data_IF_713161665510
#
_entry.id   IF_713161665510
#
_cell.length_a   1.000
_cell.length_b   1.000
_cell.length_c   1.000
_cell.angle_alpha   90.00
_cell.angle_beta   90.00
_cell.angle_gamma   90.00
#
_symmetry.space_group_name_H-M   'P 1'
#
loop_
_entity.id
_entity.type
_entity.pdbx_description
1 polymer ?
#
# COMPACT_ATOMS: atom_id res chain seq x y z
N UNK A 1 -12.63 15.41 21.79
CA UNK A 1 -12.15 14.49 20.86
C UNK A 1 -11.19 13.83 21.72
N UNK A 2 -10.71 12.51 21.91
CA UNK A 2 -9.76 11.70 22.78
C UNK A 2 -8.78 11.21 21.54
N UNK A 3 -7.77 11.14 21.46
CA UNK A 3 -7.29 10.50 20.17
C UNK A 3 -6.71 9.11 20.92
N UNK A 4 -6.44 7.80 19.84
CA UNK A 4 -6.60 6.69 20.38
C UNK A 4 -4.82 6.55 20.86
N UNK A 5 -4.41 6.03 21.81
CA UNK A 5 -2.84 5.31 21.74
C UNK A 5 -2.70 4.39 20.73
N UNK A 6 -1.01 4.23 20.82
CA UNK A 6 -0.60 3.29 19.52
C UNK A 6 -1.19 2.20 19.85
N UNK A 7 -1.35 1.37 21.15
CA UNK A 7 -1.20 0.47 21.19
C UNK A 7 -3.06 -0.21 20.61
N UNK A 8 -3.66 0.53 21.19
CA UNK A 8 -5.37 0.57 21.02
C UNK A 8 -5.54 0.91 19.26
N UNK A 9 -4.70 1.78 18.66
CA UNK A 9 -4.37 1.84 17.07
C UNK A 9 -3.86 -0.01 16.54
N UNK A 10 -3.15 -0.18 17.10
CA UNK A 10 -2.58 -1.69 16.79
C UNK A 10 -3.50 -2.78 16.97
N UNK A 11 -4.63 -2.39 17.86
CA UNK A 11 -5.51 -3.65 18.63
C UNK A 11 -6.54 -3.63 17.37
N UNK A 12 -7.01 -2.30 16.73
CA UNK A 12 -7.45 -2.14 15.59
C UNK A 12 -7.29 -2.68 14.48
N UNK A 13 -6.10 -2.55 14.13
CA UNK A 13 -5.42 -2.93 13.03
C UNK A 13 -5.23 -4.58 13.06
N UNK A 14 -5.09 -5.32 13.91
CA UNK A 14 -4.79 -6.24 13.91
C UNK A 14 -6.22 -7.42 14.24
N UNK A 15 -7.18 -6.79 14.85
CA UNK A 15 -8.53 -7.15 14.81
C UNK A 15 -9.16 -6.91 12.97
N UNK A 16 -8.71 -6.38 12.70
CA UNK A 16 -9.08 -6.04 11.26
C UNK A 16 -8.38 -7.35 10.23
N UNK A 17 -7.14 -7.25 10.79
CA UNK A 17 -6.02 -8.43 10.05
C UNK A 17 -6.60 -9.46 10.30
N UNK A 18 -7.46 -10.10 11.48
CA UNK A 18 -8.03 -11.21 11.55
C UNK A 18 -9.13 -11.50 10.74
N UNK A 19 -9.97 -10.40 11.10
CA UNK A 19 -11.12 -10.12 9.53
C UNK A 19 -10.87 -10.63 8.09
N UNK A 20 -9.58 -10.15 7.98
CA UNK A 20 -8.87 -10.51 6.19
C UNK A 20 -9.04 -11.76 6.20
N UNK A 21 -7.80 -11.93 7.57
CA UNK A 21 -7.07 -13.53 7.12
C UNK A 21 -8.89 -14.78 7.54
N UNK A 22 -9.47 -14.60 8.05
CA UNK A 22 -10.64 -15.32 8.26
C UNK A 22 -11.40 -15.51 6.96
N UNK A 23 -11.26 -14.04 6.44
CA UNK A 23 -12.41 -13.95 4.94
C UNK A 23 -11.63 -14.55 3.52
N UNK A 24 -10.33 -14.70 3.81
CA UNK A 24 -9.23 -14.93 2.98
C UNK A 24 -9.75 -16.66 3.23
N UNK A 25 -9.31 -17.30 4.33
CA UNK A 25 -9.50 -18.58 4.68
C UNK A 25 -10.73 -19.05 4.24
N UNK A 26 -12.12 -18.57 4.68
CA UNK A 26 -13.44 -19.51 4.37
C UNK A 26 -13.66 -19.10 2.33
N UNK A 27 -12.72 -18.53 1.92
CA UNK A 27 -13.20 -18.33 0.38
C UNK A 27 -11.81 -18.62 -0.16
N UNK A 28 -10.82 -19.26 0.40
CA UNK A 28 -9.55 -20.17 -0.30
C UNK A 28 -8.81 -18.86 -1.27
N UNK A 29 -8.96 -17.70 -0.71
CA UNK A 29 -7.61 -16.69 -1.52
C UNK A 29 -6.68 -16.79 -0.87
N UNK A 30 -5.57 -16.96 -1.52
CA UNK A 30 -4.36 -17.13 -0.71
C UNK A 30 -3.24 -15.72 -0.99
N UNK A 31 -3.28 -15.14 0.57
CA UNK A 31 -2.74 -13.45 0.32
C UNK A 31 -1.23 -13.88 1.25
N UNK A 32 -0.78 -12.68 1.29
CA UNK A 32 0.89 -12.26 1.84
C UNK A 32 1.25 -11.25 2.79
N UNK A 33 1.59 -11.29 4.00
CA UNK A 33 2.12 -10.03 4.11
C UNK A 33 3.27 -9.58 3.39
N UNK A 34 3.17 -8.52 3.11
CA UNK A 34 4.21 -7.42 2.05
C UNK A 34 5.07 -5.92 3.08
N UNK A 35 5.95 -6.21 2.69
CA UNK A 35 6.24 -4.59 2.63
C UNK A 35 6.86 -4.57 3.79
N UNK A 36 6.94 -3.34 4.78
CA UNK A 36 7.23 -3.13 6.48
C UNK A 36 6.70 -4.28 7.20
N UNK A 37 5.02 -4.99 6.89
CA UNK A 37 4.36 -5.83 7.74
C UNK A 37 5.11 -6.93 7.87
N UNK A 38 5.97 -7.73 6.26
CA UNK A 38 6.64 -9.10 6.02
C UNK A 38 7.72 -9.24 6.28
N UNK A 39 8.51 -7.33 6.47
CA UNK A 39 10.01 -7.21 7.39
C UNK A 39 9.87 -7.46 8.75
N UNK A 40 8.59 -6.88 9.70
CA UNK A 40 8.11 -7.08 10.74
C UNK A 40 7.74 -8.39 11.34
N UNK A 41 7.55 -9.29 10.46
CA UNK A 41 7.06 -10.56 10.69
C UNK A 41 8.58 -11.74 11.00
N UNK A 42 9.30 -11.14 9.53
CA UNK A 42 10.69 -12.13 9.96
C UNK A 42 11.71 -11.26 10.68
N UNK A 43 11.67 -10.00 11.20
CA UNK A 43 12.57 -10.09 11.95
C UNK A 43 12.10 -9.96 13.61
N UNK A 44 10.93 -9.66 13.76
CA UNK A 44 10.49 -9.07 14.94
C UNK A 44 9.26 -9.66 15.59
N UNK A 45 8.56 -10.59 14.63
CA UNK A 45 7.86 -11.68 14.89
C UNK A 45 6.36 -10.85 15.32
N UNK A 46 6.25 -9.64 14.62
CA UNK A 46 5.46 -8.57 14.75
C UNK A 46 5.47 -7.72 14.32
N UNK A 47 4.70 -6.31 14.73
CA UNK A 47 4.79 -4.62 13.94
C UNK A 47 6.22 -4.40 13.93
N UNK A 48 6.95 -3.46 13.31
CA UNK A 48 8.26 -2.93 13.11
C UNK A 48 7.62 -1.78 14.20
N UNK A 49 8.18 -1.92 15.67
CA UNK A 49 8.35 -0.78 16.79
C UNK A 49 8.28 0.93 16.17
N UNK A 50 8.21 1.13 15.40
CA UNK A 50 8.37 2.58 15.01
C UNK A 50 7.34 3.04 13.26
N UNK A 51 7.10 1.38 13.11
CA UNK A 51 5.85 1.22 11.82
C UNK A 51 4.90 1.40 12.25
N UNK A 52 3.44 2.13 11.85
CA UNK A 52 2.03 1.95 12.68
C UNK A 52 0.99 1.89 11.57
N UNK A 53 1.48 0.81 10.14
CA UNK A 53 0.46 0.35 8.50
C UNK A 53 0.62 -1.24 8.92
N UNK A 54 -0.14 -1.65 8.36
CA UNK A 54 -0.14 -3.35 7.80
C UNK A 54 -0.46 -3.26 6.46
N UNK A 55 0.32 -4.29 5.77
CA UNK A 55 0.78 -3.90 4.24
C UNK A 55 0.49 -5.64 3.86
N UNK A 56 -0.62 -6.22 3.02
CA UNK A 56 -0.75 -7.36 2.42
C UNK A 56 -0.84 -7.55 1.17
N UNK A 57 -0.84 -8.81 0.40
CA UNK A 57 -0.97 -8.66 -0.91
C UNK A 57 -1.56 -9.67 -1.73
N UNK A 58 -1.35 -9.97 -2.40
CA UNK A 58 -2.33 -10.81 -3.48
C UNK A 58 -2.12 -10.69 -4.47
N UNK A 59 -2.31 -12.05 -5.57
CA UNK A 59 -2.38 -11.56 -6.92
C UNK A 59 -3.72 -11.02 -7.43
N UNK A 60 -3.71 -10.20 -8.69
CA UNK A 60 -4.55 -9.60 -9.59
C UNK A 60 -5.81 -10.05 -9.01
N UNK A 61 -5.74 -11.41 -9.53
CA UNK A 61 -7.29 -12.09 -9.61
C UNK A 61 -7.99 -12.34 -8.01
N UNK A 62 -7.08 -12.98 -7.11
CA UNK A 62 -7.64 -13.37 -5.81
C UNK A 62 -7.83 -11.56 -5.24
N UNK A 63 -6.96 -10.62 -5.41
CA UNK A 63 -7.15 -9.03 -5.18
C UNK A 63 -8.58 -8.70 -5.13
N UNK A 64 -9.06 -8.93 -6.83
CA UNK A 64 -10.49 -8.65 -7.17
C UNK A 64 -11.15 -9.48 -6.33
N UNK A 65 -11.18 -10.57 -5.96
CA UNK A 65 -12.17 -11.89 -5.63
C UNK A 65 -12.64 -10.69 -4.10
N UNK A 66 -11.29 -10.93 -3.36
CA UNK A 66 -10.94 -10.48 -1.78
C UNK A 66 -12.07 -9.18 -1.77
N UNK A 67 -11.68 -7.91 -2.48
CA UNK A 67 -12.29 -6.56 -2.52
C UNK A 67 -13.89 -6.75 -2.73
N UNK A 68 -14.50 -7.91 -3.51
CA UNK A 68 -15.85 -8.07 -3.93
C UNK A 68 -16.55 -8.51 -2.87
N UNK A 69 -15.62 -9.41 -2.06
CA UNK A 69 -16.19 -10.45 -1.16
C UNK A 69 -16.78 -9.83 -0.22
N UNK A 70 -15.76 -8.29 0.55
CA UNK A 70 -16.07 -8.13 1.29
C UNK A 70 -16.97 -6.46 1.39
N UNK A 71 -17.26 -6.43 -0.27
CA UNK A 71 -18.23 -4.83 -0.67
C UNK A 71 -19.78 -6.01 0.00
N UNK A 72 -19.40 -7.39 -1.19
CA UNK A 72 -20.89 -8.13 -1.22
C UNK A 72 -21.40 -9.06 0.36
N UNK A 73 -20.66 -9.00 1.15
CA UNK A 73 -20.76 -8.75 2.72
C UNK A 73 -21.16 -7.73 3.87
N UNK A 74 -21.06 -6.62 2.92
CA UNK A 74 -21.44 -4.77 3.68
C UNK A 74 -21.41 -5.51 5.25
N UNK A 75 -20.34 -5.74 5.64
CA UNK A 75 -19.83 -5.78 7.00
C UNK A 75 -19.95 -4.19 7.89
N UNK A 76 -20.89 -4.02 9.11
CA UNK A 76 -21.39 -3.05 9.26
C UNK A 76 -19.82 -1.94 9.72
N UNK A 77 -18.70 -2.72 10.20
CA UNK A 77 -17.58 -1.68 10.17
C UNK A 77 -16.93 -1.88 9.48
N UNK A 78 -16.19 -3.02 8.81
CA UNK A 78 -14.99 -3.13 7.64
C UNK A 78 -15.64 -2.47 6.19
N UNK A 79 -15.35 -2.07 5.25
CA UNK A 79 -15.45 -1.39 4.55
C UNK A 79 -14.39 -1.20 3.31
N UNK A 80 -14.60 -2.10 2.35
CA UNK A 80 -13.24 -1.42 0.81
C UNK A 80 -13.32 0.16 0.76
N UNK A 81 -12.10 1.04 0.40
CA UNK A 81 -12.26 1.95 0.50
C UNK A 81 -11.35 1.71 -1.18
N UNK A 82 -11.81 2.38 -2.45
CA UNK A 82 -10.94 1.83 -3.85
C UNK A 82 -10.55 2.78 -4.97
N UNK A 83 -10.62 3.21 -6.05
CA UNK A 83 -11.18 3.57 -6.92
C UNK A 83 -12.24 3.48 -7.67
N UNK A 84 -13.34 2.32 -7.44
CA UNK A 84 -14.17 2.19 -7.38
C UNK A 84 -15.42 2.65 -6.36
N UNK A 85 -15.17 2.48 -5.30
CA UNK A 85 -16.28 2.81 -4.05
C UNK A 85 -15.98 3.83 -3.91
N UNK A 86 -14.87 4.67 -4.12
CA UNK A 86 -14.64 6.11 -3.55
C UNK A 86 -14.37 6.78 -4.60
N UNK A 87 -15.12 8.23 -4.82
CA UNK A 87 -14.51 9.05 -6.03
C UNK A 87 -13.02 10.05 -5.52
N UNK A 88 -12.49 10.20 -4.53
CA UNK A 88 -11.72 11.06 -4.46
C UNK A 88 -10.58 9.96 -4.28
N UNK A 89 -10.88 8.64 -4.11
CA UNK A 89 -9.66 7.61 -4.18
C UNK A 89 -9.24 6.93 -5.56
N UNK A 90 -7.81 7.61 -5.51
CA UNK A 90 -6.85 7.34 -6.81
C UNK A 90 -5.68 6.46 -7.16
N UNK A 91 -5.71 5.55 -6.17
CA UNK A 91 -4.41 4.81 -5.46
C UNK A 91 -4.89 3.84 -6.42
N UNK A 92 -3.77 2.61 -7.05
CA UNK A 92 -3.99 1.44 -7.96
C UNK A 92 -3.81 0.12 -7.03
N UNK A 93 -4.16 0.57 -5.70
CA UNK A 93 -4.27 -0.64 -4.71
C UNK A 93 -6.07 -0.10 -4.25
N UNK A 94 -6.27 -1.08 -2.76
CA UNK A 94 -7.11 -0.58 -2.41
C UNK A 94 -6.80 -0.75 -1.04
N UNK A 95 -7.23 0.01 0.14
CA UNK A 95 -7.43 -0.22 1.65
C UNK A 95 -8.39 -0.95 2.40
N UNK A 96 -8.47 -1.53 2.90
CA UNK A 96 -9.73 -2.43 3.69
C UNK A 96 -9.48 -1.22 4.85
N UNK A 97 -10.97 -0.65 5.67
CA UNK A 97 -11.43 0.82 6.63
C UNK A 97 -12.34 -0.45 7.37
N UNK A 98 -11.58 0.17 8.78
CA UNK A 98 -12.01 0.43 9.95
C UNK A 98 -13.09 1.69 10.59
N UNK A 99 -14.09 1.72 10.30
CA UNK A 99 -14.97 3.12 9.55
C UNK A 99 -15.49 3.17 11.32
N UNK A 100 -15.22 2.35 12.31
CA UNK A 100 -15.40 2.93 13.60
C UNK A 100 -14.81 3.73 14.33
N UNK A 101 -13.28 4.56 13.27
CA UNK A 101 -12.58 5.25 13.73
C UNK A 101 -12.22 6.77 12.17
N UNK A 102 -11.66 7.64 12.66
CA UNK A 102 -11.08 8.49 12.26
C UNK A 102 -9.56 8.95 11.75
N UNK A 103 -9.22 8.74 10.76
CA UNK A 103 -7.57 9.42 10.42
C UNK A 103 -7.57 10.56 10.21
N UNK A 104 -6.76 11.65 10.82
CA UNK A 104 -6.58 13.03 10.27
C UNK A 104 -5.68 13.09 9.06
N UNK A 105 -6.30 12.98 7.96
CA UNK A 105 -5.25 13.90 6.63
C UNK A 105 -4.95 15.04 6.59
N UNK A 106 -3.51 15.46 6.70
CA UNK A 106 -3.11 16.82 6.93
C UNK A 106 -2.16 17.22 5.32
N UNK A 107 -1.56 15.98 4.93
CA UNK A 107 -0.91 15.88 3.85
C UNK A 107 -1.49 16.17 2.53
N UNK A 108 -2.51 15.68 2.23
CA UNK A 108 -2.95 16.08 1.03
C UNK A 108 -3.76 17.58 0.73
N UNK A 109 -3.42 17.78 -0.50
CA UNK A 109 -4.55 19.25 -1.04
C UNK A 109 -6.05 19.65 -0.56
N UNK A 110 -6.52 18.38 -0.77
CA UNK A 110 -8.32 17.98 -0.50
C UNK A 110 -8.10 16.92 0.82
N UNK A 111 -8.03 17.47 1.81
CA UNK A 111 -8.63 16.39 2.96
C UNK A 111 -10.00 15.93 2.72
N UNK A 112 -9.53 14.24 2.98
CA UNK A 112 -10.59 13.18 3.23
C UNK A 112 -10.20 12.74 4.24
N UNK A 113 -10.64 12.86 5.61
CA UNK A 113 -10.38 11.95 6.78
C UNK A 113 -10.99 10.58 6.29
N UNK A 114 -9.89 9.47 6.44
CA UNK A 114 -10.00 8.32 6.75
C UNK A 114 -10.26 7.83 7.95
N UNK A 115 -10.24 6.26 8.14
CA UNK A 115 -9.98 5.38 8.80
C UNK A 115 -9.17 4.76 8.89
N UNK A 116 -8.83 4.30 10.34
CA UNK A 116 -7.81 2.98 10.16
C UNK A 116 -8.20 1.99 9.26
N UNK A 117 -6.87 1.39 8.72
CA UNK A 117 -7.09 0.55 7.66
C UNK A 117 -5.59 -0.15 7.57
N UNK A 118 -5.93 -1.62 6.47
CA UNK A 118 -5.07 -2.52 5.72
C UNK A 118 -4.78 -1.70 4.44
N UNK A 119 -3.59 -2.16 4.23
CA UNK A 119 -3.58 -1.56 2.81
C UNK A 119 -3.58 -3.21 1.52
N UNK A 120 -3.87 -2.83 0.99
CA UNK A 120 -3.74 -4.30 -0.16
C UNK A 120 -3.74 -4.32 -1.67
N UNK A 121 -2.77 -4.55 -1.75
CA UNK A 121 -1.39 -4.14 -2.63
C UNK A 121 -1.98 -5.50 -3.81
N UNK A 122 -2.27 -5.20 -5.44
CA UNK A 122 -2.25 -6.16 -6.07
C UNK A 122 -0.81 -6.79 -7.06
N UNK A 123 -0.45 -7.83 -7.17
CA UNK A 123 0.79 -8.17 -7.81
C UNK A 123 0.19 -8.76 -8.92
N UNK A 124 1.00 -7.87 -10.39
CA UNK A 124 0.42 -8.68 -11.86
C UNK A 124 1.46 -8.86 -12.33
N UNK A 125 1.57 -9.95 -13.16
CA UNK A 125 1.87 -10.74 -14.22
C UNK A 125 2.26 -10.13 -15.39
N UNK A 126 3.78 -9.87 -16.04
CA UNK A 126 3.95 -9.19 -17.26
C UNK A 126 5.20 -9.95 -17.85
N UNK A 127 5.46 -9.36 -19.19
CA UNK A 127 6.73 -9.73 -19.57
C UNK A 127 7.55 -8.24 -19.91
N UNK A 128 6.93 -7.52 -20.30
CA UNK A 128 7.53 -6.15 -20.95
C UNK A 128 7.30 -5.38 -19.77
N UNK A 129 8.95 -5.06 -19.00
CA UNK A 129 9.71 -4.05 -17.91
C UNK A 129 9.29 -2.94 -18.49
N UNK A 130 8.88 -2.29 -19.47
CA UNK A 130 8.51 -0.60 -20.30
C UNK A 130 7.66 -0.10 -19.31
N UNK A 131 6.61 -1.29 -18.95
CA UNK A 131 5.66 -0.43 -18.39
C UNK A 131 5.66 -0.28 -16.98
N UNK A 132 6.56 -0.42 -16.42
CA UNK A 132 6.81 -0.08 -14.88
C UNK A 132 7.42 1.19 -14.67
N UNK A 133 8.20 1.48 -15.91
CA UNK A 133 8.92 3.01 -16.16
C UNK A 133 7.77 4.16 -16.24
N UNK A 134 6.43 3.38 -17.11
CA UNK A 134 5.70 4.28 -17.82
C UNK A 134 4.50 4.65 -16.28
N UNK A 135 4.36 3.25 -15.88
CA UNK A 135 3.92 3.48 -14.79
C UNK A 135 4.06 4.63 -13.29
N UNK A 136 5.42 4.29 -13.18
CA UNK A 136 6.23 5.25 -12.21
C UNK A 136 6.36 6.81 -12.54
N UNK A 137 6.09 6.96 -14.06
CA UNK A 137 6.07 8.27 -14.37
C UNK A 137 4.62 9.10 -14.18
N UNK A 138 3.34 8.50 -14.63
CA UNK A 138 1.90 8.37 -14.22
C UNK A 138 1.76 8.28 -12.59
N UNK A 139 2.64 7.87 -11.99
CA UNK A 139 2.65 7.82 -10.11
C UNK A 139 2.92 8.94 -9.78
N UNK A 140 4.25 9.44 -10.18
CA UNK A 140 4.88 10.85 -9.77
C UNK A 140 4.05 12.03 -9.98
N UNK A 141 3.08 12.08 -11.35
CA UNK A 141 2.30 13.24 -11.73
C UNK A 141 1.28 12.99 -10.99
N UNK A 142 0.36 11.93 -10.42
CA UNK A 142 -0.87 11.67 -9.69
C UNK A 142 -0.44 12.38 -8.33
N UNK A 143 0.68 11.73 -8.13
CA UNK A 143 1.31 12.28 -6.19
C UNK A 143 1.43 14.18 -6.72
N UNK A 144 2.06 14.51 -7.50
CA UNK A 144 2.27 15.73 -7.88
C UNK A 144 0.59 16.44 -8.02
N UNK A 145 0.22 16.01 -8.38
CA UNK A 145 -1.67 16.87 -8.79
C UNK A 145 -2.05 17.16 -7.41
N UNK A 146 -2.21 16.26 -6.49
CA UNK A 146 -2.31 15.82 -4.99
C UNK A 146 -2.20 16.13 -3.88
N UNK A 147 -0.72 16.66 -3.81
CA UNK A 147 -0.27 17.37 -2.87
C UNK A 147 -0.02 18.37 -2.14
N UNK A 148 -0.26 19.04 -1.29
CA UNK A 148 -0.22 20.64 -0.88
C UNK A 148 0.81 21.28 -1.85
N UNK A 149 0.98 22.13 -1.68
CA UNK A 149 2.24 23.00 -2.50
C UNK A 149 3.99 22.94 -1.50
N UNK A 150 3.49 23.23 -0.27
CA UNK A 150 4.81 23.39 0.46
C UNK A 150 5.51 21.90 0.26
N UNK A 151 4.51 20.71 0.06
CA UNK A 151 5.16 19.35 -0.22
C UNK A 151 5.63 18.95 -2.00
N UNK A 152 5.58 20.09 -2.66
CA UNK A 152 6.21 19.88 -3.79
C UNK A 152 7.19 20.81 -4.35
N UNK A 153 7.80 21.58 -3.07
CA UNK A 153 8.90 22.07 -2.95
C UNK A 153 9.74 21.33 -2.31
N UNK A 154 10.97 21.20 -2.30
CA UNK A 154 11.85 20.21 -1.68
C UNK A 154 13.29 21.45 -1.48
N UNK A 155 13.52 22.35 -1.98
CA UNK A 155 14.69 23.01 -1.62
C UNK A 155 15.65 22.20 -2.30
N UNK A 156 15.59 21.21 -3.33
CA UNK A 156 16.94 20.54 -3.94
C UNK A 156 18.06 21.67 -5.05
N UNK A 157 16.82 21.99 -5.35
CA UNK A 157 17.51 23.64 -6.55
C UNK A 157 15.95 24.65 -7.59
N UNK A 158 16.91 25.60 -7.31
CA UNK A 158 15.90 26.64 -7.57
C UNK A 158 15.10 26.23 -9.28
N UNK A 159 15.62 26.13 -10.00
CA UNK A 159 15.31 25.60 -11.47
C UNK A 159 14.05 24.08 -11.05
N UNK A 160 14.66 23.33 -10.31
CA UNK A 160 13.86 22.05 -10.18
C UNK A 160 13.01 22.09 -9.28
N UNK A 161 12.64 23.36 -8.48
CA UNK A 161 11.66 23.84 -7.62
C UNK A 161 10.63 24.43 -8.40
N UNK A 162 10.91 25.82 -9.61
CA UNK A 162 10.29 26.30 -10.23
C UNK A 162 9.66 25.55 -11.24
N UNK A 163 10.18 24.38 -11.83
CA UNK A 163 9.31 23.38 -12.64
C UNK A 163 8.78 22.29 -12.04
N UNK A 164 8.66 21.87 -10.95
CA UNK A 164 8.09 21.37 -10.05
C UNK A 164 6.62 22.38 -9.63
N UNK A 165 7.12 23.66 -9.51
CA UNK A 165 5.85 24.32 -8.86
C UNK A 165 5.10 24.42 -10.24
N UNK A 166 5.43 24.88 -11.51
CA UNK A 166 4.74 25.27 -12.75
C UNK A 166 4.07 23.73 -12.61
N UNK A 167 4.54 22.58 -12.83
CA UNK A 167 3.99 21.44 -12.62
C UNK A 167 2.58 21.17 -12.29
N UNK A 168 3.22 21.47 -10.55
CA UNK A 168 1.67 21.57 -9.80
C UNK A 168 0.71 22.54 -9.89
N UNK A 169 0.81 23.41 -10.06
CA UNK A 169 -0.31 24.76 -10.93
C UNK A 169 -0.97 23.73 -12.05
N UNK A 170 -0.33 23.82 -13.10
CA UNK A 170 -0.88 22.87 -14.39
C UNK A 170 -1.84 21.42 -13.92
N UNK A 171 -1.34 20.65 -12.68
CA UNK A 171 -1.85 19.60 -12.27
C UNK A 171 -3.28 20.21 -11.96
N UNK A 172 -3.71 21.23 -11.20
CA UNK A 172 -4.54 21.76 -10.56
C UNK A 172 -6.12 21.63 -11.37
N UNK A 173 -6.24 21.24 -12.31
CA UNK A 173 -7.16 21.35 -13.28
C UNK A 173 -7.26 19.91 -13.51
N UNK A 174 -6.02 18.94 -13.50
CA UNK A 174 -5.80 17.65 -13.51
C UNK A 174 -6.80 16.73 -12.75
N UNK A 175 -7.90 15.77 -13.04
CA UNK A 175 -8.22 15.01 -11.87
C UNK A 175 -7.26 13.73 -11.50
N UNK A 176 -7.16 13.36 -10.76
CA UNK A 176 -5.80 12.61 -10.52
C UNK A 176 -6.04 11.17 -10.94
N UNK A 177 -7.71 10.66 -10.90
CA UNK A 177 -7.98 9.67 -11.53
C UNK A 177 -7.55 9.29 -12.74
N UNK A 178 -7.54 10.64 -13.80
CA UNK A 178 -6.95 10.04 -14.55
C UNK A 178 -5.32 9.81 -14.88
N UNK A 179 -4.67 9.75 -14.05
CA UNK A 179 -3.53 8.86 -13.96
C UNK A 179 -3.62 7.51 -13.41
N UNK A 180 -4.61 7.23 -12.77
CA UNK A 180 -4.95 5.80 -12.26
C UNK A 180 -5.71 5.31 -13.33
N UNK A 181 -6.24 5.45 -14.33
CA UNK A 181 -6.87 4.76 -15.51
C UNK A 181 -5.82 4.52 -16.61
N UNK A 182 -4.54 5.71 -16.27
CA UNK A 182 -3.61 5.28 -17.35
C UNK A 182 -2.83 4.06 -17.20
N UNK A 183 -2.54 4.26 -15.71
CA UNK A 183 -2.14 3.06 -15.13
C UNK A 183 -2.65 1.47 -15.29
N UNK A 184 -3.78 1.69 -14.99
CA UNK A 184 -4.63 0.25 -15.13
C UNK A 184 -4.81 -0.05 -16.83
N UNK A 185 -5.11 0.98 -17.53
CA UNK A 185 -4.62 0.53 -19.15
C UNK A 185 -3.46 0.33 -19.51
N UNK A 186 -2.32 -0.29 -18.63
CA UNK A 186 -1.02 -0.27 -18.98
C UNK A 186 -0.94 -1.67 -18.18
N UNK A 187 -1.48 -1.77 -16.91
CA UNK A 187 -1.30 -3.13 -16.63
C UNK A 187 -2.53 -4.34 -17.45
N UNK A 188 -3.59 -3.84 -17.64
CA UNK A 188 -4.27 -4.36 -18.50
C UNK A 188 -3.78 -5.32 -19.79
N UNK A 189 -3.34 -4.29 -20.09
CA UNK A 189 -2.54 -4.40 -21.77
C UNK A 189 -1.31 -5.42 -21.75
N UNK A 190 -0.44 -5.31 -20.16
CA UNK A 190 0.56 -6.46 -20.16
C UNK A 190 0.37 -7.98 -19.89
N UNK A 191 -0.75 -8.00 -18.95
CA UNK A 191 -1.63 -9.12 -18.97
C UNK A 191 -0.79 -10.47 -20.07
N UNK A 192 -0.39 -11.38 -19.55
CA UNK A 192 -0.25 -12.44 -20.40
C UNK A 192 -0.35 -13.63 -20.21
N UNK A 193 -0.24 -14.78 -20.85
CA UNK A 193 -0.33 -16.33 -20.33
C UNK A 193 1.24 -16.62 -20.29
N UNK A 194 2.13 -16.15 -20.42
CA UNK A 194 3.76 -16.34 -20.31
C UNK A 194 4.42 -15.41 -19.93
N UNK A 195 4.24 -14.75 -18.21
CA UNK A 195 4.69 -13.55 -17.60
C UNK A 195 6.15 -13.84 -17.39
N UNK A 196 6.77 -13.51 -17.00
CA UNK A 196 8.68 -13.54 -17.25
C UNK A 196 8.46 -12.76 -15.74
N UNK A 197 7.80 -11.98 -15.39
CA UNK A 197 7.80 -11.01 -14.19
C UNK A 197 6.71 -10.81 -13.78
N UNK A 198 6.45 -10.51 -12.44
CA UNK A 198 5.28 -10.21 -11.27
C UNK A 198 5.99 -9.17 -10.37
N UNK A 199 4.70 -8.31 -9.86
CA UNK A 199 5.29 -7.26 -8.47
C UNK A 199 4.03 -6.38 -9.35
N UNK A 200 4.12 -5.16 -7.59
CA UNK A 200 2.82 -3.96 -7.59
C UNK A 200 3.50 -3.02 -9.21
N UNK A 201 2.51 -3.07 -9.87
CA UNK A 201 2.68 -2.00 -11.00
C UNK A 201 2.03 -0.61 -10.87
N UNK A 202 2.63 0.64 -10.68
CA UNK A 202 1.89 1.61 -10.52
C UNK A 202 1.86 1.63 -8.84
N UNK A 203 1.88 1.28 -8.13
CA UNK A 203 1.79 1.38 -6.32
C UNK A 203 2.52 1.96 -5.94
N UNK A 204 3.69 1.88 -5.52
CA UNK A 204 4.80 2.83 -4.96
C UNK A 204 5.37 3.53 -5.90
N UNK A 205 6.48 3.78 -5.19
CA UNK A 205 7.87 5.14 -5.21
C UNK A 205 9.21 4.27 -5.94
N UNK A 206 8.85 2.77 -5.60
CA UNK A 206 10.09 2.05 -5.98
C UNK A 206 10.74 1.37 -7.43
N UNK A 207 9.35 1.86 -7.90
CA UNK A 207 9.55 1.35 -9.33
C UNK A 207 10.27 -0.05 -9.53
N UNK A 208 11.67 -0.10 -10.08
CA UNK A 208 12.06 -1.80 -10.34
C UNK A 208 12.25 -2.44 -9.23
N UNK A 209 12.42 -1.66 -8.10
CA UNK A 209 12.56 -2.91 -7.11
C UNK A 209 11.29 -3.85 -6.58
N UNK A 210 10.55 -3.14 -7.00
CA UNK A 210 8.87 -4.08 -6.59
C UNK A 210 8.41 -4.78 -7.67
N UNK A 211 9.53 -5.53 -8.54
CA UNK A 211 9.82 -6.20 -9.88
C UNK A 211 10.46 -7.69 -9.31
N UNK A 212 10.08 -8.63 -9.42
CA UNK A 212 10.68 -10.04 -9.46
C UNK A 212 10.63 -10.72 -10.38
N UNK A 213 11.10 -11.86 -10.64
CA UNK A 213 10.78 -13.04 -11.68
C UNK A 213 9.52 -13.23 -11.20
N UNK A 214 8.96 -14.26 -12.06
CA UNK A 214 7.83 -15.02 -12.27
C UNK A 214 8.06 -15.85 -10.56
N UNK A 215 6.67 -16.48 -10.00
CA UNK A 215 6.96 -17.24 -9.43
C UNK A 215 7.19 -16.96 -8.21
N UNK A 216 7.86 -15.60 -7.52
CA UNK A 216 8.67 -15.47 -6.40
C UNK A 216 7.11 -15.65 -5.75
N UNK A 217 5.90 -15.11 -5.50
CA UNK A 217 5.36 -15.31 -4.88
C UNK A 217 4.44 -16.31 -4.53
N UNK A 218 4.40 -17.03 -5.39
CA UNK A 218 3.52 -18.32 -5.62
C UNK A 218 3.33 -19.53 -4.25
N UNK A 219 4.89 -19.52 -3.93
CA UNK A 219 4.66 -20.72 -2.58
C UNK A 219 5.20 -19.51 -1.42
N UNK A 220 4.23 -20.07 -0.43
CA UNK A 220 3.79 -19.20 0.92
C UNK A 220 4.03 -20.39 1.63
N UNK A 221 4.43 -19.89 3.18
CA UNK A 221 4.89 -20.50 4.40
C UNK A 221 3.99 -19.61 5.51
N UNK A 222 3.61 -20.19 6.70
CA UNK A 222 3.53 -19.30 7.82
C UNK A 222 4.54 -19.13 8.93
N UNK A 223 4.42 -17.32 9.16
CA UNK A 223 5.84 -17.34 10.10
C UNK A 223 4.62 -16.41 11.48
N UNK A 224 4.97 -16.35 12.37
CA UNK A 224 4.65 -15.53 13.28
C UNK A 224 5.05 -14.25 13.27
N UNK A 225 3.41 -13.36 13.58
CA UNK A 225 3.25 -11.87 13.34
C UNK A 225 2.35 -11.70 14.22
N UNK A 226 2.83 -11.04 15.44
CA UNK A 226 1.73 -10.63 16.74
C UNK A 226 0.95 -11.70 17.25
N UNK A 227 1.73 -12.95 17.62
CA UNK A 227 0.79 -13.99 18.40
C UNK A 227 0.12 -15.03 17.20
N UNK A 228 -0.07 -14.82 15.94
CA UNK A 228 -0.67 -15.66 15.01
C UNK A 228 0.22 -16.17 13.74
N UNK A 229 -0.14 -17.09 13.56
CA UNK A 229 0.79 -17.82 12.10
C UNK A 229 0.33 -17.46 10.66
N UNK A 230 0.66 -16.17 9.92
CA UNK A 230 -0.15 -15.55 8.61
C UNK A 230 0.90 -16.18 7.76
N UNK A 231 0.64 -16.13 6.58
CA UNK A 231 1.40 -16.57 5.35
C UNK A 231 2.57 -15.20 4.90
N UNK A 232 3.83 -15.65 4.06
CA UNK A 232 4.54 -15.20 3.82
C UNK A 232 4.85 -15.68 2.54
N UNK A 233 5.57 -14.98 1.51
CA UNK A 233 6.46 -15.58 0.57
C UNK A 233 7.27 -16.32 0.95
N UNK A 234 7.84 -17.99 0.53
CA UNK A 234 8.25 -18.75 0.55
C UNK A 234 10.53 -18.05 0.51
N UNK A 235 9.93 -17.47 -0.60
CA UNK A 235 11.25 -16.76 -1.25
C UNK A 235 11.44 -14.99 -0.47
N UNK A 236 10.61 -14.72 0.89
CA UNK A 236 10.77 -13.33 1.46
C UNK A 236 12.48 -13.18 1.53
N UNK A 237 13.22 -13.51 1.55
CA UNK A 237 14.13 -13.23 1.48
C UNK A 237 15.26 -12.25 -0.11
N UNK A 238 14.78 -12.97 -0.68
CA UNK A 238 14.48 -12.07 -2.22
C UNK A 238 13.63 -10.60 -2.51
N UNK A 239 12.89 -10.95 -1.64
CA UNK A 239 11.90 -9.65 -1.70
C UNK A 239 12.44 -8.97 -0.59
N UNK A 240 13.07 -9.20 0.26
CA UNK A 240 13.30 -8.35 1.49
C UNK A 240 14.75 -7.60 1.62
N UNK A 241 15.67 -7.98 0.68
CA UNK A 241 16.99 -7.97 0.43
C UNK A 241 16.66 -6.83 -0.52
N UNK A 242 16.17 -7.28 -1.92
CA UNK A 242 15.95 -6.10 -3.24
C UNK A 242 15.03 -5.35 -2.66
N UNK A 243 14.26 -5.16 -1.90
CA UNK A 243 13.68 -3.71 -1.01
C UNK A 243 14.57 -2.93 -0.49
N UNK A 244 15.20 -3.72 1.05
CA UNK A 244 15.93 -3.28 1.81
C UNK A 244 17.22 -3.37 1.88
N UNK A 245 17.86 -4.08 1.53
CA UNK A 245 19.39 -4.57 1.33
C UNK A 245 19.51 -5.37 2.61
N UNK A 246 20.25 -4.77 3.44
CA UNK A 246 20.71 -5.47 5.38
C UNK A 246 19.26 -5.34 5.65
N UNK A 247 18.32 -6.14 5.84
CA UNK A 247 17.19 -6.22 5.77
C UNK A 247 17.06 -6.14 7.49
N UNK A 248 17.85 -7.48 7.91
CA UNK A 248 18.09 -7.90 9.54
C UNK A 248 18.24 -6.94 10.48
N UNK A 249 19.65 -5.94 9.60
CA UNK A 249 19.83 -5.04 10.60
C UNK A 249 18.69 -3.67 10.83
N UNK A 250 18.99 -3.26 12.11
CA UNK A 250 17.60 -2.02 12.06
C UNK A 250 18.33 -0.94 12.06
N UNK A 251 17.75 -0.29 11.03
CA UNK A 251 18.24 1.21 10.65
C UNK A 251 18.94 2.08 11.93
N UNK A 252 19.76 3.38 11.90
CA UNK A 252 19.92 3.89 13.06
C UNK A 252 18.40 4.99 13.53
N UNK A 253 18.79 5.20 14.94
CA UNK A 253 17.97 5.59 15.99
C UNK A 253 17.44 6.60 14.96
N UNK A 254 18.45 7.54 14.37
CA UNK A 254 17.37 8.82 13.65
C UNK A 254 17.11 8.66 12.50
N UNK A 255 17.02 7.11 11.67
CA UNK A 255 16.46 6.99 10.62
C UNK A 255 14.79 6.51 11.21
N UNK A 256 15.30 5.81 12.18
CA UNK A 256 13.57 5.21 12.92
C UNK A 256 12.91 5.82 13.30
N UNK A 257 13.13 7.50 13.90
CA UNK A 257 12.59 8.65 13.86
C UNK A 257 11.90 8.78 12.72
N UNK A 258 12.90 9.10 12.04
CA UNK A 258 12.01 9.57 10.25
C UNK A 258 11.17 8.57 9.77
N UNK A 259 11.20 7.13 10.13
CA UNK A 259 10.65 6.45 9.01
C UNK A 259 9.37 6.48 10.17
N UNK A 260 9.20 7.07 11.38
CA UNK A 260 7.72 6.84 12.44
C UNK A 260 6.69 7.98 12.21
N UNK A 261 6.04 7.29 11.34
CA UNK A 261 4.40 7.64 10.78
C UNK A 261 3.68 7.98 12.71
N UNK A 262 3.42 9.39 12.60
CA UNK A 262 2.33 9.08 14.13
C UNK A 262 1.12 9.25 13.66
N UNK A 263 -0.28 8.04 13.24
CA UNK A 263 -1.20 8.31 12.73
C UNK A 263 -2.15 8.91 14.15
N UNK A 264 -2.23 9.71 13.47
CA UNK A 264 -3.92 10.71 14.58
C UNK A 264 -4.84 10.31 14.27
N UNK A 265 -5.46 9.07 15.43
CA UNK A 265 -6.96 8.57 15.25
C UNK A 265 -7.61 8.62 16.32
N UNK A 266 -8.75 8.72 15.90
CA UNK A 266 -9.97 8.99 17.02
C UNK A 266 -11.73 7.92 16.99
N UNK A 267 -11.51 7.26 17.81
CA UNK A 267 -13.16 6.67 17.69
C UNK A 267 -14.47 7.25 17.43
N UNK A 268 -15.14 7.25 15.99
CA UNK A 268 -16.16 7.33 16.31
C UNK A 268 -17.23 7.67 17.14
N UNK A 269 -17.90 9.02 17.67
CA UNK A 269 -19.18 8.91 18.31
C UNK A 269 -20.26 8.46 17.99
#
# INVERSE_FOLDING_TARGET
MQYLEKEEIKEIQLALLDYIDETCKKHDIPYFLSYGTMLGAIRHKGMIPWDDDIDISLYREDYERLLKIIEEEDHPRYKVLSYDTSYWYFHNFASILDTSTVIEDHVKYKRHDTSLFIDVFPIDRFTDLSIVDKSYKYVALRQLAYIKKSRAVHGDSKLKDFLRLCSWYALRVVNPRYFYKKIDQLVKNATTNAPQYEGGIGIGKEGMKEIFPVDTFKELILTEFEGRMLPVPKKYDQFLTQMYGDYMTPPSKEMQEWYSHSIKAYRKS
#
